data_IF_655426446220
#
_entry.id   IF_655426446220
#
_cell.length_a   1.000
_cell.length_b   1.000
_cell.length_c   1.000
_cell.angle_alpha   90.00
_cell.angle_beta   90.00
_cell.angle_gamma   90.00
#
_symmetry.space_group_name_H-M   'P 1'
#
loop_
_entity.id
_entity.type
_entity.pdbx_description
1 polymer ?
#
# COMPACT_ATOMS: atom_id res chain seq x y z
N UNK A 1 -11.93 -1.27 14.72
CA UNK A 1 -11.17 -0.95 13.74
C UNK A 1 -9.59 -1.25 13.69
N UNK A 2 -9.05 -1.16 12.35
CA UNK A 2 -7.84 -1.74 12.42
C UNK A 2 -7.00 -0.27 11.82
N UNK A 3 -6.16 0.17 12.27
CA UNK A 3 -5.99 1.74 13.24
C UNK A 3 -4.34 1.46 12.30
N UNK A 4 -3.71 0.76 12.57
CA UNK A 4 -2.15 0.33 11.75
C UNK A 4 -1.33 2.03 13.00
N UNK A 5 -1.49 2.60 13.99
CA UNK A 5 -1.04 3.22 14.38
C UNK A 5 -1.74 4.90 14.10
N UNK A 6 -2.63 4.94 13.87
CA UNK A 6 -3.61 6.00 13.21
C UNK A 6 -4.62 6.65 14.63
N UNK A 7 -4.79 7.65 14.73
CA UNK A 7 -5.79 7.72 15.86
C UNK A 7 -7.30 8.32 15.69
N UNK A 8 -7.26 7.49 14.23
CA UNK A 8 -8.59 8.26 13.10
C UNK A 8 -8.75 7.48 12.35
N UNK A 9 -10.00 6.18 12.22
CA UNK A 9 -10.34 5.68 10.99
C UNK A 9 -11.49 5.80 11.00
N UNK A 10 -12.25 5.66 10.20
CA UNK A 10 -14.10 6.07 10.08
C UNK A 10 -14.24 4.59 10.07
N UNK A 11 -15.91 4.87 9.99
CA UNK A 11 -16.60 3.07 10.87
C UNK A 11 -16.15 2.33 9.38
N UNK A 12 -15.86 1.06 9.04
CA UNK A 12 -15.60 0.29 7.90
C UNK A 12 -14.43 0.41 6.89
N UNK A 13 -13.86 1.50 7.47
CA UNK A 13 -12.18 1.85 7.11
C UNK A 13 -10.90 1.30 8.35
N UNK A 14 -10.07 0.97 7.51
CA UNK A 14 -8.80 0.40 8.01
C UNK A 14 -7.70 0.99 7.70
N UNK A 15 -6.39 0.83 8.42
CA UNK A 15 -5.20 1.64 8.29
C UNK A 15 -3.94 0.47 8.48
N UNK A 16 -3.53 -0.27 7.43
CA UNK A 16 -2.60 -1.09 7.85
C UNK A 16 -1.03 -0.90 7.29
N UNK A 17 0.09 -0.76 8.11
CA UNK A 17 1.22 -1.06 7.49
C UNK A 17 1.96 -2.52 7.41
N UNK A 18 2.45 -2.72 6.47
CA UNK A 18 3.51 -4.16 6.02
C UNK A 18 4.95 -3.64 5.87
N UNK A 19 5.65 -4.41 6.16
CA UNK A 19 7.02 -4.43 6.25
C UNK A 19 7.01 -5.63 5.23
N UNK A 20 8.08 -5.25 4.25
CA UNK A 20 8.14 -6.33 2.93
C UNK A 20 9.94 -6.25 2.41
N UNK A 21 10.20 -7.20 1.81
CA UNK A 21 11.45 -7.46 0.97
C UNK A 21 11.65 -6.10 -0.12
N UNK A 22 12.46 -5.45 -0.41
CA UNK A 22 12.39 -4.33 -0.84
C UNK A 22 12.02 -4.55 -2.19
N UNK A 23 12.55 -5.56 -2.88
CA UNK A 23 12.12 -6.05 -4.35
C UNK A 23 10.64 -6.75 -4.42
N UNK A 24 10.26 -7.18 -3.27
CA UNK A 24 8.42 -6.98 -2.82
C UNK A 24 7.78 -6.06 -3.27
N UNK A 25 8.33 -4.89 -2.44
CA UNK A 25 7.85 -3.65 -2.91
C UNK A 25 7.77 -3.21 -4.33
N UNK A 26 8.77 -3.29 -4.60
CA UNK A 26 9.41 -2.80 -6.33
C UNK A 26 8.39 -3.81 -6.90
N UNK A 27 7.81 -5.08 -7.16
CA UNK A 27 7.02 -5.41 -7.91
C UNK A 27 5.58 -5.03 -7.09
N UNK A 28 4.92 -5.01 -6.34
CA UNK A 28 3.96 -4.20 -5.99
C UNK A 28 3.59 -2.89 -6.80
N UNK A 29 5.20 -2.22 -6.95
CA UNK A 29 4.81 -0.66 -7.73
C UNK A 29 4.04 -1.36 -8.92
N UNK A 30 5.23 -2.07 -9.73
CA UNK A 30 5.40 -2.96 -10.98
C UNK A 30 5.74 -1.38 -12.07
N UNK A 31 5.93 -1.98 -12.88
CA UNK A 31 6.49 -0.96 -14.29
C UNK A 31 5.54 0.29 -14.28
N UNK A 32 6.37 1.43 -14.18
CA UNK A 32 5.11 2.69 -14.69
C UNK A 32 4.27 2.66 -13.67
N UNK A 33 4.36 2.13 -12.43
CA UNK A 33 3.38 2.17 -11.46
C UNK A 33 2.00 1.15 -12.01
N UNK A 34 2.31 0.75 -13.01
CA UNK A 34 1.16 -0.12 -13.56
C UNK A 34 0.53 -0.74 -12.18
N UNK A 35 1.13 -1.87 -11.35
CA UNK A 35 0.81 -2.89 -10.84
C UNK A 35 0.15 -2.24 -9.69
N UNK A 36 0.43 -0.56 -8.93
CA UNK A 36 -0.23 -0.40 -8.02
C UNK A 36 -1.28 0.61 -8.16
N UNK A 37 -1.47 1.22 -9.20
CA UNK A 37 -2.57 1.54 -9.88
C UNK A 37 -3.66 0.82 -9.87
N UNK A 38 -3.39 -0.41 -10.49
CA UNK A 38 -4.24 -1.06 -10.78
C UNK A 38 -5.22 -1.99 -9.38
N UNK A 39 -3.91 -2.39 -8.36
CA UNK A 39 -4.35 -2.31 -6.68
C UNK A 39 -5.17 -1.60 -6.23
N UNK A 40 -4.53 -0.22 -6.32
CA UNK A 40 -5.86 0.99 -6.00
C UNK A 40 -7.06 0.73 -6.59
N UNK A 41 -6.87 0.94 -7.47
CA UNK A 41 -8.45 0.85 -8.45
C UNK A 41 -9.44 -0.32 -8.10
N UNK A 42 -8.67 -1.46 -7.91
CA UNK A 42 -9.42 -3.08 -7.80
C UNK A 42 -9.97 -2.79 -6.06
N UNK A 43 -9.37 -2.40 -5.45
CA UNK A 43 -9.39 -2.37 -4.19
C UNK A 43 -10.26 -1.15 -3.33
N UNK A 44 -10.28 -0.33 -3.87
CA UNK A 44 -10.49 1.22 -3.44
C UNK A 44 -9.64 1.48 -2.32
N UNK A 45 -8.61 1.15 -2.02
CA UNK A 45 -7.38 1.77 -1.03
C UNK A 45 -6.46 2.87 -1.82
N UNK A 46 -6.40 3.95 -0.97
CA UNK A 46 -4.86 4.26 -0.92
C UNK A 46 -3.51 3.56 -0.50
N UNK A 47 -2.96 3.14 -1.63
CA UNK A 47 -1.90 2.11 -1.17
C UNK A 47 -0.92 2.75 -1.63
N UNK A 48 0.21 2.68 -0.77
CA UNK A 48 1.53 3.69 -0.69
C UNK A 48 2.86 2.73 -0.30
N UNK A 49 3.94 2.72 -1.01
CA UNK A 49 5.11 2.78 -0.52
C UNK A 49 6.15 3.66 -0.36
N UNK A 50 6.77 3.66 0.99
CA UNK A 50 7.76 4.47 0.77
C UNK A 50 9.57 4.31 0.73
N UNK A 51 9.63 5.82 0.25
CA UNK A 51 10.56 5.41 -0.38
C UNK A 51 11.75 5.24 0.51
N UNK A 52 11.75 5.08 1.74
CA UNK A 52 13.26 4.39 2.76
C UNK A 52 13.26 3.19 2.83
N UNK A 53 14.45 3.06 1.71
CA UNK A 53 15.03 1.49 2.47
C UNK A 53 15.66 1.33 3.77
N UNK A 54 15.15 0.21 4.43
CA UNK A 54 15.61 -0.49 5.94
C UNK A 54 16.53 -1.47 6.00
N UNK A 55 17.49 -1.88 6.67
CA UNK A 55 18.57 -0.61 6.94
C UNK A 55 18.80 0.69 6.12
N UNK A 56 19.07 1.58 6.53
CA UNK A 56 20.04 2.86 5.42
C UNK A 56 20.93 2.52 4.92
N UNK A 57 20.87 2.00 3.87
CA UNK A 57 22.34 2.10 3.02
C UNK A 57 21.63 0.72 2.23
N UNK A 58 20.91 0.43 2.50
CA UNK A 58 20.17 -1.22 1.40
C UNK A 58 20.87 -2.06 1.12
N UNK A 59 21.31 -2.64 0.97
CA UNK A 59 21.61 -4.29 0.50
C UNK A 59 20.32 -5.29 0.41
N UNK A 60 21.30 -6.16 0.14
CA UNK A 60 20.26 -7.77 -0.30
C UNK A 60 18.94 -7.99 0.43
N UNK A 61 18.87 -7.83 1.48
CA UNK A 61 18.34 -8.14 3.05
C UNK A 61 17.04 -6.52 2.84
N UNK A 62 17.80 -5.80 2.45
CA UNK A 62 16.64 -4.41 2.92
C UNK A 62 15.36 -4.52 2.11
N UNK A 63 14.64 -3.60 2.96
CA UNK A 63 13.14 -3.55 3.62
C UNK A 63 12.53 -2.46 3.31
N UNK A 64 11.49 -2.22 3.12
CA UNK A 64 10.34 -1.35 2.94
C UNK A 64 8.99 -1.37 3.46
N UNK A 65 8.44 -0.57 3.77
CA UNK A 65 7.11 -0.43 4.43
C UNK A 65 5.83 0.20 3.45
N UNK A 66 5.30 -0.84 2.89
CA UNK A 66 3.77 -0.87 2.31
C UNK A 66 2.72 -0.15 3.12
N UNK A 67 2.27 1.15 2.91
CA UNK A 67 0.87 1.52 3.55
C UNK A 67 -0.03 1.30 3.04
N UNK A 68 -1.75 0.72 3.57
CA UNK A 68 -2.77 0.40 2.83
C UNK A 68 -4.04 1.28 3.85
N UNK A 69 -4.32 1.93 3.31
CA UNK A 69 -5.97 2.57 4.04
C UNK A 69 -6.94 3.12 3.12
N UNK A 70 -8.07 2.73 4.08
CA UNK A 70 -9.59 2.67 3.12
C UNK A 70 -10.19 1.45 3.61
N UNK A 71 -11.04 1.82 2.92
CA UNK A 71 -12.60 -0.06 2.85
C UNK A 71 -11.98 -1.35 3.25
N UNK A 72 -12.45 -1.66 4.63
CA UNK A 72 -11.90 -3.21 5.03
C UNK A 72 -12.26 -4.09 3.93
N UNK A 73 -13.35 -4.13 3.30
CA UNK A 73 -13.07 -5.06 2.05
C UNK A 73 -11.97 -5.40 0.99
N UNK A 74 -11.79 -4.24 0.74
CA UNK A 74 -10.28 -3.50 -0.13
C UNK A 74 -9.27 -4.09 0.45
N UNK A 75 -9.23 -3.71 1.52
CA UNK A 75 -7.88 -4.69 2.54
C UNK A 75 -7.62 -6.41 1.88
N UNK A 76 -8.69 -7.05 1.88
CA UNK A 76 -8.53 -8.36 2.31
C UNK A 76 -8.18 -8.82 0.72
N UNK A 77 -8.46 -7.99 -0.06
CA UNK A 77 -7.73 -7.98 -1.78
C UNK A 77 -6.84 -8.10 -1.42
N UNK A 78 -6.01 -6.58 -1.17
CA UNK A 78 -4.37 -6.10 -1.06
C UNK A 78 -3.75 -7.03 -0.35
N UNK A 79 -4.21 -7.50 0.88
CA UNK A 79 -3.09 -8.58 1.23
C UNK A 79 -3.16 -9.76 1.21
N UNK A 80 -3.69 -10.14 0.26
CA UNK A 80 -3.83 -11.47 -0.52
C UNK A 80 -2.66 -11.10 -1.61
N UNK A 81 -2.76 -9.90 -2.69
CA UNK A 81 -2.17 -9.53 -3.45
C UNK A 81 -0.96 -9.60 -2.84
N UNK A 82 -0.35 -9.08 -1.81
CA UNK A 82 0.88 -9.10 -0.72
C UNK A 82 1.27 -10.04 -0.69
N UNK A 83 0.87 -11.12 0.07
CA UNK A 83 0.67 -12.39 -0.17
C UNK A 83 1.66 -13.44 -1.39
N UNK A 84 0.64 -13.27 -2.19
CA UNK A 84 0.87 -13.56 -3.93
C UNK A 84 2.67 -12.96 -4.47
N UNK A 85 3.21 -11.88 -3.95
CA UNK A 85 4.56 -11.66 -4.16
C UNK A 85 5.27 -11.96 -3.35
N UNK A 86 5.14 -12.13 -2.13
CA UNK A 86 5.86 -12.87 -0.91
C UNK A 86 6.17 -14.72 -1.01
N UNK A 87 5.07 -15.35 -1.86
CA UNK A 87 4.88 -15.97 -2.10
C UNK A 87 5.95 -16.64 -3.54
N UNK A 88 6.05 -15.58 -4.55
CA UNK A 88 6.72 -15.88 -5.92
C UNK A 88 8.53 -15.55 -5.44
N UNK A 89 8.98 -14.91 -3.71
CA UNK A 89 10.23 -15.05 -3.69
C UNK A 89 10.43 -16.06 -2.54
N UNK A 90 9.34 -16.59 -1.73
CA UNK A 90 9.57 -16.88 -0.45
C UNK A 90 10.73 -18.32 -0.82
N UNK A 91 11.06 -18.90 -1.56
CA UNK A 91 11.90 -20.18 -2.37
C UNK A 91 13.38 -19.81 -2.61
N UNK A 92 13.60 -17.92 -2.71
CA UNK A 92 15.12 -17.26 -2.65
C UNK A 92 15.68 -18.19 -1.45
N UNK A 93 16.85 -17.97 -1.70
CA UNK A 93 18.13 -17.83 -0.66
C UNK A 93 17.73 -17.25 0.63
N UNK A 94 17.95 -15.76 0.18
CA UNK A 94 18.09 -14.78 1.13
C UNK A 94 16.74 -14.41 1.56
N UNK A 95 15.52 -14.87 1.45
CA UNK A 95 14.01 -14.56 2.06
C UNK A 95 14.11 -14.88 3.17
N UNK A 96 14.77 -16.50 3.68
CA UNK A 96 14.88 -16.41 5.32
C UNK A 96 15.81 -15.67 6.13
N UNK A 97 17.08 -15.54 5.46
CA UNK A 97 18.22 -14.12 5.98
C UNK A 97 17.36 -13.12 6.55
N UNK A 98 16.55 -12.33 5.23
CA UNK A 98 15.49 -11.37 5.49
C UNK A 98 14.47 -11.48 6.49
N UNK A 99 13.65 -12.33 6.42
CA UNK A 99 13.08 -12.83 7.48
C UNK A 99 13.57 -12.33 9.22
N UNK A 100 14.52 -13.33 9.38
CA UNK A 100 15.33 -13.59 10.62
C UNK A 100 16.26 -11.74 10.73
N UNK A 101 16.49 -11.19 10.14
CA UNK A 101 17.01 -9.95 10.33
C UNK A 101 16.05 -8.81 9.90
N UNK A 102 15.07 -8.55 9.58
CA UNK A 102 13.56 -7.92 9.30
C UNK A 102 13.38 -6.72 11.33
N UNK A 103 13.19 -5.84 10.34
CA UNK A 103 13.28 -4.51 11.15
C UNK A 103 11.79 -3.97 11.50
N UNK A 104 10.77 -5.38 11.53
CA UNK A 104 9.68 -5.00 11.64
C UNK A 104 9.51 -4.89 13.54
N UNK A 105 8.56 -4.05 13.65
CA UNK A 105 8.14 -3.69 15.08
C UNK A 105 9.45 -2.84 16.01
N UNK A 106 10.31 -2.67 15.27
CA UNK A 106 11.40 -1.81 15.73
C UNK A 106 11.55 -0.61 15.49
N UNK A 107 11.50 0.43 16.81
CA UNK A 107 11.78 1.67 16.55
C UNK A 107 13.17 2.33 16.47
N UNK A 108 13.12 2.82 15.34
CA UNK A 108 13.98 4.11 14.98
C UNK A 108 13.41 5.79 15.11
N UNK A 109 14.37 6.13 16.37
CA UNK A 109 14.42 7.22 16.34
C UNK A 109 13.71 8.65 15.99
N UNK A 110 14.78 8.48 14.33
CA UNK A 110 14.95 9.23 13.40
C UNK A 110 14.22 9.08 12.64
N UNK A 111 13.83 7.61 12.21
CA UNK A 111 13.20 7.50 11.62
C UNK A 111 11.46 7.92 11.15
N UNK A 112 10.98 8.63 10.45
CA UNK A 112 9.89 9.27 10.56
C UNK A 112 9.62 8.33 8.94
N UNK A 113 8.55 7.41 9.09
CA UNK A 113 8.31 6.96 7.38
C UNK A 113 6.43 7.76 7.32
N UNK A 114 6.56 8.07 5.92
CA UNK A 114 5.21 9.23 5.46
C UNK A 114 5.50 10.41 6.45
N UNK A 115 6.22 11.19 5.67
CA UNK A 115 6.10 12.66 6.33
C UNK A 115 4.32 12.78 6.37
N UNK A 116 3.59 13.25 7.05
CA UNK A 116 2.28 13.46 7.43
C UNK A 116 2.72 14.92 7.37
N UNK A 117 2.52 15.87 5.68
CA UNK A 117 2.26 16.85 5.36
C UNK A 117 1.05 17.63 6.70
N UNK A 118 1.31 18.19 7.43
CA UNK A 118 0.08 18.66 8.60
C UNK A 118 -0.77 19.16 7.68
N UNK A 119 -1.97 18.97 7.86
CA UNK A 119 -3.14 19.27 6.69
C UNK A 119 -3.50 21.21 6.78
N UNK A 120 -3.24 21.52 5.74
CA UNK A 120 -4.18 22.60 5.16
C UNK A 120 -4.52 22.46 3.93
N UNK A 121 -5.78 22.68 3.89
CA UNK A 121 -7.19 22.43 2.65
C UNK A 121 -6.68 21.42 1.45
N UNK A 122 -7.47 20.49 1.80
CA UNK A 122 -8.37 19.64 0.74
C UNK A 122 -9.50 19.42 0.71
N UNK A 123 -10.62 19.72 0.94
CA UNK A 123 -11.73 19.25 0.51
C UNK A 123 -12.04 18.05 -0.27
N UNK A 124 -12.44 17.34 -0.16
CA UNK A 124 -13.60 16.46 -0.84
C UNK A 124 -12.54 15.64 -2.10
N UNK A 125 -11.29 15.20 -2.55
CA UNK A 125 -11.24 14.25 -3.03
C UNK A 125 -11.54 12.86 -2.45
N UNK A 126 -13.14 12.33 -3.25
CA UNK A 126 -13.70 11.26 -3.44
C UNK A 126 -12.60 10.77 -4.39
N UNK A 127 -11.92 9.39 -4.38
CA UNK A 127 -11.83 8.64 -5.99
C UNK A 127 -13.25 8.54 -6.38
N UNK A 128 -13.16 9.49 -7.86
CA UNK A 128 -14.47 10.04 -8.24
C UNK A 128 -15.04 8.29 -8.58
N UNK A 129 -16.44 8.02 -8.26
CA UNK A 129 -17.30 7.02 -8.50
C UNK A 129 -17.42 7.16 -10.36
N UNK A 130 -16.91 6.26 -10.84
CA UNK A 130 -17.31 6.60 -12.29
C UNK A 130 -18.65 5.17 -12.09
N UNK A 131 -19.74 5.50 -12.08
CA UNK A 131 -21.00 4.86 -11.81
C UNK A 131 -22.11 5.72 -12.24
N UNK A 132 -22.70 5.58 -14.17
CA UNK A 132 -23.30 6.28 -15.03
C UNK A 132 -23.23 6.15 -15.81
N UNK A 133 -23.96 4.88 -16.17
CA UNK A 133 -24.59 4.62 -17.55
C UNK A 133 -25.49 6.04 -17.95
N UNK A 134 -25.03 6.32 -18.95
CA UNK A 134 -25.74 7.20 -19.79
C UNK A 134 -26.91 6.03 -21.24
N UNK A 135 -28.30 5.54 -20.69
CA UNK A 135 -29.03 5.30 -21.56
C UNK A 135 -29.00 6.27 -23.29
N UNK A 136 -28.71 5.87 -23.76
CA UNK A 136 -28.63 6.54 -25.36
C UNK A 136 -30.54 6.91 -25.96
N UNK A 137 -31.35 8.05 -25.83
CA UNK A 137 -32.43 8.40 -26.24
C UNK A 137 -32.41 9.05 -27.35
N UNK A 138 -32.81 9.01 -28.84
CA UNK A 138 -33.90 9.39 -29.73
C UNK A 138 -32.82 10.12 -30.58
N UNK A 139 -32.71 9.95 -32.18
CA UNK A 139 -33.02 10.91 -33.05
C UNK A 139 -34.06 11.41 -33.22
N UNK A 140 -33.82 12.54 -34.09
CA UNK A 140 -34.96 13.27 -34.61
C UNK A 140 -34.59 14.10 -35.61
N UNK A 141 -34.69 13.12 -37.49
CA UNK A 141 -34.10 14.40 -38.58
C UNK A 141 -35.08 15.30 -38.46
#
# INVERSE_FOLDING_TARGET
SLTGGEEATHPGEGHLKAVVPSMVATAIIGRGGESIKNLQHRTGLCVRVDATLIPLGGGELAEQVVSFSGPLAGMQVALLTLAEHLAAVCWQPWFSAWGANSSCGVQFPSLQLFRDSTSAAADGAVCARSSGTRCGSGGAA
#
